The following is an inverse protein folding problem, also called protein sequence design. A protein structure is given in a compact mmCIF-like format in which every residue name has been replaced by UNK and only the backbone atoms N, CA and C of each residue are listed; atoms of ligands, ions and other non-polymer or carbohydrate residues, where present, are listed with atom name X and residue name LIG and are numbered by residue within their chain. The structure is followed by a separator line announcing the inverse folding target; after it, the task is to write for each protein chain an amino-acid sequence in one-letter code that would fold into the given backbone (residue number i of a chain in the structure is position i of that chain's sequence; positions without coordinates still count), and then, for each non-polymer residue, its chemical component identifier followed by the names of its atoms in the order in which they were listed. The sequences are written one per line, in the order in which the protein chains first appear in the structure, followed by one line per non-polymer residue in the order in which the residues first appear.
data_IF_533510116711
#
_entry.id   IF_533510116711
#
_cell.length_a   1.000
_cell.length_b   1.000
_cell.length_c   1.000
_cell.angle_alpha   90.00
_cell.angle_beta   90.00
_cell.angle_gamma   90.00
#
_symmetry.space_group_name_H-M   'P 1'
#
loop_
_entity.id
_entity.type
_entity.pdbx_description
1 polymer ?
#
# COMPACT_ATOMS: atom_id res chain seq x y z
N UNK A 1 -9.08 -13.20 -13.82
CA UNK A 1 -9.13 -12.11 -13.27
C UNK A 1 -7.91 -12.09 -12.57
N UNK A 2 -7.12 -10.62 -13.43
CA UNK A 2 -6.32 -10.07 -12.72
C UNK A 2 -6.43 -8.88 -11.70
N UNK A 3 -5.58 -8.66 -10.37
CA UNK A 3 -6.04 -7.91 -9.08
C UNK A 3 -4.57 -6.58 -9.88
N UNK A 4 -4.87 -5.49 -9.66
CA UNK A 4 -4.04 -3.98 -9.51
C UNK A 4 -3.52 -4.24 -7.56
N UNK A 5 -2.74 -3.50 -7.49
CA UNK A 5 -1.92 -3.48 -6.43
C UNK A 5 -1.97 -1.74 -6.16
N UNK A 6 -3.03 -1.21 -5.39
CA UNK A 6 -3.06 0.31 -5.06
C UNK A 6 -2.86 0.50 -3.53
N UNK A 7 -1.78 1.30 -3.44
CA UNK A 7 -0.96 1.91 -1.75
C UNK A 7 -0.84 3.01 -1.80
N UNK A 8 -1.52 3.26 -0.73
CA UNK A 8 -1.18 4.93 -0.08
C UNK A 8 -0.49 4.89 1.27
N UNK A 9 0.26 6.32 1.61
CA UNK A 9 0.95 6.47 2.89
C UNK A 9 0.16 7.47 3.78
N UNK A 10 -0.36 7.57 4.35
CA UNK A 10 -1.58 8.38 5.18
C UNK A 10 -0.60 8.80 6.77
N UNK A 11 -0.98 9.96 6.89
CA UNK A 11 -0.85 10.47 8.52
C UNK A 11 -1.85 10.32 9.38
N UNK A 12 -2.15 9.69 10.51
CA UNK A 12 -3.17 9.63 11.17
C UNK A 12 -3.13 11.16 12.24
N UNK A 13 -2.39 11.91 12.47
CA UNK A 13 -2.31 13.10 13.43
C UNK A 13 -3.31 14.36 11.98
N UNK A 14 -2.77 14.17 10.84
CA UNK A 14 -3.49 14.98 9.84
C UNK A 14 -4.65 14.52 9.11
N UNK A 15 -4.51 13.44 8.98
CA UNK A 15 -5.71 12.80 8.03
C UNK A 15 -5.23 12.51 6.35
N UNK A 16 -4.68 13.19 6.42
CA UNK A 16 -4.21 13.42 4.68
C UNK A 16 -3.37 12.50 4.68
N UNK A 17 -3.28 11.86 3.18
CA UNK A 17 -2.94 11.31 2.59
C UNK A 17 -1.98 11.69 0.99
N UNK A 18 -0.61 10.95 1.17
CA UNK A 18 -0.33 11.33 -0.40
C UNK A 18 -0.79 10.24 -1.39
N UNK A 19 -0.70 10.87 -3.06
CA UNK A 19 -1.28 10.02 -3.88
C UNK A 19 -1.16 8.62 -4.02
N UNK A 20 -2.49 7.81 -4.64
CA UNK A 20 -2.25 6.59 -4.20
C UNK A 20 -0.71 6.23 -5.33
N UNK A 21 -0.40 5.01 -5.09
CA UNK A 21 0.70 4.71 -5.96
C UNK A 21 0.82 2.77 -6.42
N UNK A 22 0.65 2.69 -7.71
CA UNK A 22 0.44 1.23 -8.05
C UNK A 22 1.85 0.39 -7.62
N UNK A 23 1.38 -0.53 -6.89
CA UNK A 23 1.95 -1.59 -6.27
C UNK A 23 2.46 -2.67 -7.38
N UNK A 24 1.85 -2.99 -8.73
CA UNK A 24 1.96 -3.90 -10.05
C UNK A 24 0.52 -4.68 -9.99
N UNK A 25 0.40 -5.49 -11.20
CA UNK A 25 -0.61 -6.45 -11.05
C UNK A 25 -0.23 -7.85 -10.94
N UNK A 26 -0.89 -8.46 -10.49
CA UNK A 26 -1.09 -9.83 -9.76
C UNK A 26 -1.99 -10.90 -10.42
N UNK A 27 -1.80 -11.97 -10.56
CA UNK A 27 -2.73 -12.91 -11.13
C UNK A 27 -3.58 -13.39 -10.29
N UNK A 28 -3.70 -13.50 -8.87
CA UNK A 28 -4.73 -13.41 -7.88
C UNK A 28 -4.81 -13.22 -6.60
N UNK A 29 -5.81 -12.92 -6.06
CA UNK A 29 -6.31 -12.05 -5.16
C UNK A 29 -4.95 -12.32 -3.97
N UNK A 30 -4.94 -14.20 -3.88
CA UNK A 30 -3.45 -13.56 -2.76
C UNK A 30 -2.59 -13.46 -2.82
N UNK A 31 -1.98 -13.54 -4.37
CA UNK A 31 -0.98 -12.73 -4.75
C UNK A 31 -0.80 -11.70 -4.21
N UNK A 32 -1.72 -10.54 -4.73
CA UNK A 32 -1.84 -8.90 -4.30
C UNK A 32 -1.75 -8.73 -3.26
N UNK A 33 -2.96 -9.45 -2.35
CA UNK A 33 -2.44 -9.12 -0.88
C UNK A 33 -1.57 -9.77 -0.16
N UNK A 34 -0.72 -10.89 -0.43
CA UNK A 34 0.13 -10.75 -0.09
C UNK A 34 1.52 -10.15 -0.46
N UNK A 35 1.85 -9.19 -1.85
CA UNK A 35 2.47 -8.26 -2.28
C UNK A 35 1.85 -7.13 -1.28
N UNK A 36 1.04 -6.49 -1.24
CA UNK A 36 0.38 -5.64 -0.48
C UNK A 36 0.90 -5.70 0.86
N UNK A 37 1.12 -6.79 1.85
CA UNK A 37 1.43 -6.80 3.03
C UNK A 37 2.73 -6.57 3.24
N UNK A 38 3.45 -7.44 2.03
CA UNK A 38 4.80 -7.40 2.56
C UNK A 38 5.88 -6.13 1.96
N UNK A 39 4.67 -5.32 1.03
CA UNK A 39 5.48 -3.90 0.50
C UNK A 39 4.89 -2.75 1.48
N UNK A 40 3.87 -3.43 2.23
CA UNK A 40 3.39 -2.61 3.46
C UNK A 40 4.72 -2.01 4.66
N UNK A 41 5.10 -3.48 5.09
CA UNK A 41 6.14 -3.52 5.66
C UNK A 41 7.44 -2.67 5.26
N UNK A 42 7.60 -3.13 4.08
CA UNK A 42 8.64 -2.65 3.73
C UNK A 42 9.49 -1.01 3.62
N UNK A 43 7.90 -0.64 3.10
CA UNK A 43 7.46 0.71 2.82
C UNK A 43 7.68 1.16 3.75
N UNK A 44 7.24 1.02 5.20
CA UNK A 44 7.45 1.13 7.29
C UNK A 44 8.64 1.33 7.00
N UNK A 45 9.31 0.38 6.77
CA UNK A 45 10.77 0.27 6.71
C UNK A 45 11.63 1.04 6.34
N UNK A 46 11.53 1.87 5.18
CA UNK A 46 12.39 2.99 4.57
C UNK A 46 11.87 4.33 5.10
N UNK A 47 10.37 4.39 5.47
CA UNK A 47 9.71 5.66 6.21
C UNK A 47 10.56 5.84 7.38
N UNK A 48 11.15 4.74 8.02
CA UNK A 48 11.85 4.77 9.44
C UNK A 48 10.80 4.81 10.37
N UNK A 49 11.81 4.46 11.54
CA UNK A 49 11.10 3.95 12.79
C UNK A 49 10.45 5.63 13.33
N UNK A 50 11.42 6.58 13.33
CA UNK A 50 11.32 8.21 13.82
C UNK A 50 10.08 8.83 13.00
N UNK A 51 9.93 8.79 11.87
CA UNK A 51 9.28 9.58 10.88
C UNK A 51 7.64 8.99 11.47
N UNK A 52 7.96 7.39 11.39
CA UNK A 52 6.45 6.96 11.43
C UNK A 52 6.05 7.21 13.03
N UNK A 53 6.67 7.02 13.66
CA UNK A 53 6.28 7.19 15.18
C UNK A 53 5.86 9.57 15.23
N UNK A 54 6.78 9.55 14.71
CA UNK A 54 6.31 11.38 14.75
C UNK A 54 5.24 11.66 14.29
N UNK A 55 4.78 11.38 13.14
CA UNK A 55 3.72 11.78 12.21
C UNK A 55 3.00 10.67 11.79
N UNK A 56 2.95 9.85 12.85
CA UNK A 56 1.69 8.62 12.96
C UNK A 56 1.36 8.12 11.60
N UNK A 57 2.57 7.46 11.11
CA UNK A 57 2.12 7.00 9.40
C UNK A 57 1.67 5.71 9.52
N UNK A 58 0.88 5.32 8.27
CA UNK A 58 0.40 3.88 8.35
C UNK A 58 0.13 3.78 6.82
N UNK A 59 0.77 2.50 6.15
CA UNK A 59 0.34 2.23 4.57
C UNK A 59 -0.88 1.69 4.52
N UNK A 60 -1.83 2.02 3.59
CA UNK A 60 -2.57 0.75 3.34
C UNK A 60 -2.66 0.34 1.98
N UNK A 61 -3.24 -0.35 1.62
CA UNK A 61 -3.68 -1.33 0.18
C UNK A 61 -4.77 -1.74 -0.03
N UNK A 62 -5.32 -1.27 -1.35
CA UNK A 62 -6.27 -2.49 -1.63
C UNK A 62 -5.81 -3.26 -2.63
N UNK A 63 -6.78 -4.27 -3.42
CA UNK A 63 -6.25 -4.96 -4.60
C UNK A 63 -7.69 -4.94 -5.50
N UNK A 64 -7.62 -4.18 -6.53
CA UNK A 64 -8.91 -3.85 -7.39
C UNK A 64 -8.66 -4.76 -8.57
N UNK A 65 -10.14 -5.67 -9.31
CA UNK A 65 -9.80 -6.25 -10.44
C UNK A 65 -9.78 -5.25 -11.56
N UNK A 66 -8.79 -6.25 -12.42
CA UNK A 66 -8.49 -5.64 -13.50
C UNK A 66 -9.20 -6.09 -14.49
N UNK A 67 -10.25 -4.97 -15.32
CA UNK A 67 -10.99 -5.98 -16.16
C UNK A 67 -10.72 -5.54 -17.69
N UNK A 68 -10.80 -6.17 -18.39
CA UNK A 68 -10.75 -6.48 -19.80
C UNK A 68 -9.04 -6.44 -20.39
N UNK A 69 -8.75 -7.19 -19.47
CA UNK A 69 -7.19 -7.49 -19.28
C UNK A 69 -7.16 -8.55 -19.87
#
# INVERSE_FOLDING_TARGET
MKFVLIMKICSALSGNCLPEHNGGVHNTWYDCAAAGSLNTLNAMAELGREDVNKRKLFVTFKCDPVIGA
#
